data_IF_882806553099
#
_entry.id   IF_882806553099
#
_cell.length_a   1.000
_cell.length_b   1.000
_cell.length_c   1.000
_cell.angle_alpha   90.00
_cell.angle_beta   90.00
_cell.angle_gamma   90.00
#
_symmetry.space_group_name_H-M   'P 1'
#
loop_
_entity.id
_entity.type
_entity.pdbx_description
1 polymer ?
#
# COMPACT_ATOMS: atom_id res chain seq x y z
N UNK A 1 -5.59 -15.57 -3.32
CA UNK A 1 -5.84 -13.90 -3.27
C UNK A 1 -4.21 -13.38 -4.74
N UNK A 2 -4.65 -12.67 -5.26
CA UNK A 2 -3.59 -12.03 -5.85
C UNK A 2 -2.79 -10.90 -4.83
N UNK A 3 -1.72 -10.88 -4.12
CA UNK A 3 -0.79 -10.24 -3.77
C UNK A 3 0.57 -10.52 -3.28
N UNK A 4 1.53 -9.46 -3.35
CA UNK A 4 3.10 -9.70 -3.60
C UNK A 4 3.23 -10.49 -1.99
N UNK A 5 3.46 -11.76 -2.10
CA UNK A 5 4.24 -12.28 -0.66
C UNK A 5 5.41 -12.65 -0.10
N UNK A 6 6.31 -12.03 -1.47
CA UNK A 6 8.10 -11.69 -1.03
C UNK A 6 8.63 -11.26 -0.37
N UNK A 7 9.94 -10.85 0.19
CA UNK A 7 10.58 -10.05 0.93
C UNK A 7 9.99 -8.73 0.84
N UNK A 8 9.42 -7.99 1.77
CA UNK A 8 9.22 -6.52 1.98
C UNK A 8 10.42 -5.34 2.10
N UNK A 9 11.33 -5.77 2.74
CA UNK A 9 12.30 -5.06 3.24
C UNK A 9 13.43 -4.83 1.94
N UNK A 10 13.20 -5.70 0.81
CA UNK A 10 13.86 -5.44 -0.50
C UNK A 10 12.70 -4.83 -1.18
N UNK A 11 11.29 -4.26 -1.22
CA UNK A 11 10.84 -3.30 -1.49
C UNK A 11 10.85 -1.88 -0.98
N UNK A 12 11.19 -2.13 0.08
CA UNK A 12 11.68 -0.42 0.71
C UNK A 12 13.39 0.19 0.51
N UNK A 13 14.12 -0.64 0.64
CA UNK A 13 15.06 -0.53 -0.13
C UNK A 13 15.75 -0.79 -1.27
N UNK A 14 14.59 -0.74 -2.52
CA UNK A 14 14.48 -0.30 -3.71
C UNK A 14 13.84 0.92 -3.90
N UNK A 15 12.91 1.37 -3.07
CA UNK A 15 12.38 2.58 -2.49
C UNK A 15 13.27 3.73 -2.25
N UNK A 16 14.21 3.65 -1.44
CA UNK A 16 14.96 4.15 -0.75
C UNK A 16 14.56 5.21 0.62
N UNK A 17 13.06 4.46 0.87
CA UNK A 17 11.94 5.19 2.16
C UNK A 17 11.45 4.34 2.60
N UNK A 18 10.98 4.37 4.01
CA UNK A 18 10.11 3.06 4.78
C UNK A 18 8.76 3.41 3.75
N UNK A 19 8.14 2.15 3.15
CA UNK A 19 6.93 1.59 3.31
C UNK A 19 6.19 1.29 3.98
N UNK A 20 6.18 1.41 5.07
CA UNK A 20 5.30 0.59 6.37
C UNK A 20 4.75 -0.58 5.93
N UNK A 21 5.73 -1.17 5.35
CA UNK A 21 5.47 -2.74 5.36
C UNK A 21 5.78 -3.56 6.47
N UNK A 22 6.13 -3.30 7.31
CA UNK A 22 6.71 -4.26 8.50
C UNK A 22 5.91 -3.07 10.34
N UNK A 23 5.91 -3.72 10.80
CA UNK A 23 5.37 -3.44 11.79
C UNK A 23 6.50 -2.27 12.53
N UNK A 24 5.46 -0.80 13.32
CA UNK A 24 6.39 -0.01 13.72
C UNK A 24 7.38 -0.54 15.08
N UNK A 25 7.14 -1.49 15.99
CA UNK A 25 7.48 -2.11 16.37
C UNK A 25 9.03 -1.91 17.51
N UNK A 26 9.85 -2.06 15.92
CA UNK A 26 11.58 -1.66 15.62
C UNK A 26 11.59 -0.73 14.75
N UNK A 27 12.54 -0.18 14.61
CA UNK A 27 12.85 0.45 13.71
C UNK A 27 13.62 -0.31 12.46
N UNK A 28 13.26 0.85 11.28
CA UNK A 28 13.15 -0.05 9.66
C UNK A 28 14.85 -0.62 9.80
N UNK A 29 15.13 0.55 10.00
CA UNK A 29 17.40 0.29 9.95
C UNK A 29 17.39 -0.84 10.89
N UNK A 30 17.16 -1.54 11.70
CA UNK A 30 17.51 -2.08 12.65
C UNK A 30 16.75 -4.01 12.11
N UNK A 31 15.88 -3.87 10.96
CA UNK A 31 15.14 -4.34 9.95
C UNK A 31 16.20 -5.15 8.76
N UNK A 32 16.34 -3.59 7.89
CA UNK A 32 17.71 -3.50 7.05
C UNK A 32 17.89 -2.62 6.58
N UNK A 33 19.05 -2.66 5.87
CA UNK A 33 19.81 -1.75 5.41
C UNK A 33 19.47 -0.62 3.98
N UNK A 34 18.10 -0.23 4.74
CA UNK A 34 17.47 0.97 3.87
C UNK A 34 18.38 1.89 2.88
N UNK A 35 19.14 2.66 3.07
CA UNK A 35 20.26 3.34 2.10
C UNK A 35 20.85 2.56 1.28
N UNK A 36 21.01 1.04 1.11
CA UNK A 36 21.89 -0.09 0.46
C UNK A 36 20.72 -0.60 -0.84
N UNK A 37 20.59 -0.19 -1.76
CA UNK A 37 20.04 -0.99 -2.79
C UNK A 37 20.11 -2.58 -2.57
N UNK A 38 18.71 -3.20 -3.12
CA UNK A 38 19.07 -5.15 -2.99
C UNK A 38 19.49 -5.54 -3.88
N UNK A 39 20.36 -6.58 -3.88
CA UNK A 39 20.57 -7.32 -4.64
C UNK A 39 22.42 -7.40 -4.51
N UNK A 40 23.11 -8.29 -5.46
CA UNK A 40 24.82 -8.33 -4.91
C UNK A 40 25.42 -6.64 -5.81
N UNK A 41 24.51 -6.13 -6.80
CA UNK A 41 25.30 -5.12 -7.54
C UNK A 41 24.98 -3.71 -6.33
N UNK A 42 24.19 -4.09 -5.52
CA UNK A 42 23.20 -3.02 -4.74
C UNK A 42 24.27 -2.51 -3.30
N UNK A 43 25.58 -3.13 -3.12
CA UNK A 43 26.58 -3.08 -1.91
C UNK A 43 27.09 -1.31 -2.87
N UNK A 44 27.93 -1.92 -4.03
CA UNK A 44 28.66 -0.71 -4.69
C UNK A 44 28.19 0.03 -5.62
N UNK A 45 26.56 -0.17 -5.78
CA UNK A 45 26.27 0.58 -6.51
C UNK A 45 25.30 2.21 -6.13
N UNK A 46 26.03 3.44 -6.61
CA UNK A 46 25.48 4.52 -6.01
C UNK A 46 24.19 4.77 -6.66
N UNK A 47 22.87 5.53 -6.29
CA UNK A 47 21.75 5.54 -6.99
C UNK A 47 21.90 6.62 -7.73
N UNK A 48 21.95 6.02 -8.98
CA UNK A 48 22.08 6.97 -10.48
C UNK A 48 21.28 7.65 -10.49
N UNK A 49 21.36 9.35 -10.56
CA UNK A 49 19.93 9.77 -11.44
C UNK A 49 19.58 9.14 -12.77
N UNK A 50 18.43 8.22 -12.42
CA UNK A 50 17.72 7.91 -13.51
C UNK A 50 17.19 8.77 -14.62
N UNK A 51 16.84 8.53 -15.62
CA UNK A 51 15.84 8.95 -16.70
C UNK A 51 14.81 9.51 -15.95
N UNK A 52 13.87 10.49 -16.86
CA UNK A 52 12.67 11.19 -16.50
C UNK A 52 11.78 10.13 -16.26
N UNK A 53 11.34 8.87 -16.85
CA UNK A 53 10.57 7.37 -17.10
C UNK A 53 10.84 6.95 -16.06
N UNK A 54 12.35 6.84 -15.68
CA UNK A 54 12.81 5.86 -14.84
C UNK A 54 12.29 6.62 -13.05
N UNK A 55 12.22 8.03 -13.22
CA UNK A 55 11.89 8.98 -11.77
C UNK A 55 10.18 8.30 -11.86
N UNK A 56 9.63 8.81 -12.85
CA UNK A 56 8.13 8.34 -12.51
C UNK A 56 7.90 7.05 -12.32
N UNK A 57 8.57 6.09 -13.00
CA UNK A 57 8.44 5.00 -12.80
C UNK A 57 8.57 4.45 -11.78
N UNK A 58 9.95 4.91 -10.65
CA UNK A 58 9.71 4.90 -9.23
C UNK A 58 8.72 5.27 -8.38
N UNK A 59 8.17 6.78 -8.57
CA UNK A 59 7.12 7.37 -8.25
C UNK A 59 6.01 6.42 -8.10
N UNK A 60 5.22 5.73 -9.57
CA UNK A 60 4.30 4.93 -9.55
C UNK A 60 4.64 3.40 -8.71
N UNK A 61 5.41 2.82 -8.77
CA UNK A 61 6.09 1.42 -7.90
C UNK A 61 5.92 2.23 -6.46
N UNK A 62 6.03 3.04 -6.13
CA UNK A 62 6.51 3.44 -4.55
C UNK A 62 4.89 3.19 -4.07
N UNK A 63 4.08 4.54 -4.29
CA UNK A 63 2.60 4.39 -4.11
C UNK A 63 1.76 2.91 -4.13
N UNK A 64 2.04 2.04 -5.28
CA UNK A 64 1.58 0.71 -5.67
C UNK A 64 2.28 -0.09 -4.17
N UNK A 65 3.16 -0.23 -3.63
CA UNK A 65 3.93 -0.90 -2.82
C UNK A 65 3.35 -0.40 -1.79
N UNK A 66 3.31 0.54 -1.48
CA UNK A 66 2.57 1.04 0.18
C UNK A 66 1.09 0.92 0.73
N UNK A 67 0.31 0.65 -0.71
CA UNK A 67 -0.68 0.18 -0.66
C UNK A 67 -1.34 -1.19 -0.38
N UNK A 68 -0.16 -1.98 -1.69
CA UNK A 68 -0.24 -3.59 -2.05
C UNK A 68 -1.18 -3.92 -3.09
N UNK A 69 -1.05 -2.75 -4.03
CA UNK A 69 -2.23 -2.93 -4.91
C UNK A 69 -1.05 -3.43 -6.27
N UNK A 70 -1.43 -4.42 -7.19
CA UNK A 70 -1.48 -5.01 -8.54
C UNK A 70 -1.45 -3.77 -9.80
N UNK A 71 -1.20 -4.03 -10.68
CA UNK A 71 -0.47 -2.95 -11.67
C UNK A 71 -1.76 -2.43 -11.73
N UNK A 72 -2.57 -3.68 -12.55
CA UNK A 72 -3.89 -3.86 -13.10
C UNK A 72 -5.00 -3.35 -12.08
N UNK A 73 -4.92 -2.96 -11.39
CA UNK A 73 -6.17 -2.70 -10.40
C UNK A 73 -5.32 -1.19 -10.10
N UNK A 74 -4.55 -0.70 -10.04
CA UNK A 74 -3.94 0.21 -9.95
C UNK A 74 -3.87 1.09 -11.17
N UNK A 75 -4.21 0.83 -12.49
CA UNK A 75 -4.19 1.44 -13.64
C UNK A 75 -5.92 1.61 -14.03
N UNK A 76 -7.00 0.61 -13.23
CA UNK A 76 -8.25 1.07 -12.85
C UNK A 76 -8.09 2.37 -11.75
N UNK A 77 -7.78 2.36 -10.88
CA UNK A 77 -7.86 3.42 -9.86
C UNK A 77 -7.53 4.54 -10.87
N UNK A 78 -6.53 5.07 -11.62
CA UNK A 78 -6.23 6.00 -12.73
C UNK A 78 -6.71 6.81 -13.25
N UNK A 79 -7.65 4.88 -14.16
CA UNK A 79 -8.73 6.14 -14.69
C UNK A 79 -10.04 6.55 -14.53
N UNK A 80 -10.35 5.64 -13.28
CA UNK A 80 -11.23 5.96 -12.59
C UNK A 80 -11.07 7.42 -11.81
N UNK A 81 -10.00 7.84 -11.82
CA UNK A 81 -9.29 8.82 -11.27
C UNK A 81 -9.56 10.21 -12.15
N UNK A 82 -8.48 10.06 -13.21
CA UNK A 82 -8.85 10.60 -14.35
C UNK A 82 -10.47 11.35 -15.05
N UNK A 83 -11.43 10.65 -14.79
CA UNK A 83 -12.77 10.75 -15.09
C UNK A 83 -13.41 11.55 -13.95
N UNK A 84 -12.73 12.02 -12.86
CA UNK A 84 -13.61 12.22 -12.11
C UNK A 84 -12.80 13.95 -12.01
N UNK A 85 -13.65 14.76 -11.46
CA UNK A 85 -13.95 16.33 -11.47
C UNK A 85 -12.64 16.89 -10.98
N UNK A 86 -11.70 17.54 -10.85
CA UNK A 86 -10.52 18.01 -9.86
C UNK A 86 -9.20 17.08 -10.32
N UNK A 87 -8.10 17.67 -9.58
CA UNK A 87 -6.93 16.95 -9.56
C UNK A 87 -7.04 15.69 -9.91
N UNK A 88 -6.32 14.87 -10.71
CA UNK A 88 -6.36 13.40 -10.55
C UNK A 88 -5.49 12.88 -9.98
N UNK A 89 -4.36 13.55 -9.10
CA UNK A 89 -3.38 13.16 -8.13
C UNK A 89 -3.93 12.80 -7.14
N UNK A 90 -4.93 13.77 -6.70
CA UNK A 90 -5.67 13.95 -5.36
C UNK A 90 -6.75 12.66 -5.42
N UNK A 91 -7.72 12.99 -6.46
CA UNK A 91 -8.14 11.74 -6.72
C UNK A 91 -7.56 10.33 -6.69
N UNK A 92 -6.61 10.07 -7.12
CA UNK A 92 -6.32 8.88 -6.91
C UNK A 92 -5.75 8.50 -5.58
N UNK A 93 -5.02 9.61 -4.59
CA UNK A 93 -4.56 9.35 -3.40
C UNK A 93 -6.36 8.60 -2.70
N UNK A 94 -7.16 9.92 -2.68
CA UNK A 94 -8.52 9.69 -2.44
C UNK A 94 -8.95 8.61 -2.17
N UNK A 95 -8.47 7.82 -3.86
CA UNK A 95 -9.16 6.25 -4.21
C UNK A 95 -8.75 4.85 -3.68
N UNK A 96 -7.33 5.39 -2.87
CA UNK A 96 -6.16 4.45 -2.31
C UNK A 96 -6.70 4.69 -1.29
N UNK A 97 -6.91 5.42 -0.29
CA UNK A 97 -6.89 5.78 1.35
C UNK A 97 -8.39 5.08 1.21
N UNK A 98 -9.65 5.35 0.23
CA UNK A 98 -10.80 5.06 0.59
C UNK A 98 -10.93 3.03 0.76
N UNK A 99 -9.77 2.67 0.69
CA UNK A 99 -10.06 1.04 0.76
C UNK A 99 -10.17 0.68 2.09
N UNK A 100 -11.14 -0.37 1.93
CA UNK A 100 -11.36 -1.34 3.08
C UNK A 100 -10.10 -1.47 3.81
N UNK A 101 -9.36 -2.25 3.23
CA UNK A 101 -8.06 -3.03 3.85
C UNK A 101 -7.03 -1.46 4.83
N UNK A 102 -6.85 -0.26 3.78
CA UNK A 102 -6.15 0.36 4.31
C UNK A 102 -6.79 1.42 5.45
N UNK A 103 -8.63 1.48 5.27
CA UNK A 103 -9.11 2.10 6.19
C UNK A 103 -8.80 1.51 7.63
N UNK A 104 -9.06 -0.40 7.79
CA UNK A 104 -8.86 -0.85 8.79
C UNK A 104 -7.35 -1.06 9.31
N UNK A 105 -6.30 -0.50 8.79
CA UNK A 105 -4.92 -0.60 9.07
C UNK A 105 -4.85 1.33 9.71
N UNK A 106 -5.41 2.28 8.70
CA UNK A 106 -5.73 3.39 9.61
C UNK A 106 -6.24 3.85 10.62
N UNK A 107 -7.04 3.19 10.97
CA UNK A 107 -8.27 2.73 12.45
C UNK A 107 -7.23 1.77 13.46
N UNK A 108 -5.91 1.55 13.13
CA UNK A 108 -5.00 0.52 14.29
C UNK A 108 -5.13 -0.81 14.45
N UNK A 109 -6.84 -1.14 14.03
CA UNK A 109 -6.83 -2.39 14.12
C UNK A 109 -5.70 -3.37 13.26
N UNK A 110 -4.90 -3.07 13.10
CA UNK A 110 -3.75 -4.58 12.32
C UNK A 110 -2.51 -3.34 12.24
N UNK A 111 -1.64 -3.96 12.51
CA UNK A 111 -0.39 -3.63 12.51
C UNK A 111 0.65 -3.24 11.28
N UNK A 112 0.46 -3.83 10.06
CA UNK A 112 0.38 -3.60 8.67
C UNK A 112 -0.77 -3.80 7.69
N UNK A 113 -0.93 -2.80 6.47
CA UNK A 113 -1.67 -3.25 5.60
C UNK A 113 -1.98 -4.35 4.88
N UNK A 114 -0.79 -5.42 5.29
CA UNK A 114 -1.20 -6.87 4.96
C UNK A 114 -1.78 -7.88 5.75
N UNK A 115 -1.79 -7.35 6.95
CA UNK A 115 -2.56 -7.89 8.33
C UNK A 115 -3.95 -7.27 8.16
N UNK A 116 -4.27 -6.48 7.60
CA UNK A 116 -5.37 -5.48 7.88
C UNK A 116 -6.61 -6.21 6.66
N UNK A 117 -5.04 -6.34 5.34
CA UNK A 117 -6.45 -7.66 4.81
C UNK A 117 -6.74 -8.59 4.91
N UNK A 118 -5.75 -9.21 5.70
CA UNK A 118 -5.79 -10.67 6.33
C UNK A 118 -7.43 -10.91 6.97
N UNK A 119 -7.60 -9.77 7.68
CA UNK A 119 -8.84 -9.44 8.94
C UNK A 119 -9.82 -9.32 7.66
N UNK A 120 -9.84 -8.15 6.68
CA UNK A 120 -10.90 -8.16 5.81
C UNK A 120 -11.25 -9.77 5.66
N UNK A 121 -9.99 -10.25 4.66
CA UNK A 121 -10.31 -11.18 3.97
C UNK A 121 -10.58 -12.54 4.77
N UNK A 122 -10.44 -12.84 6.20
CA UNK A 122 -11.05 -13.74 7.11
C UNK A 122 -12.43 -13.24 7.63
N UNK A 123 -13.53 -12.16 7.10
CA UNK A 123 -14.58 -12.36 7.47
C UNK A 123 -14.63 -11.63 9.19
N UNK A 124 -13.61 -11.22 9.71
CA UNK A 124 -13.43 -10.32 10.71
C UNK A 124 -13.83 -8.87 10.85
N UNK A 125 -14.21 -7.96 9.80
CA UNK A 125 -14.67 -6.75 9.73
C UNK A 125 -16.20 -6.43 8.96
N UNK A 126 -16.65 -5.77 9.99
CA UNK A 126 -18.02 -5.62 10.07
C UNK A 126 -18.10 -4.13 9.44
N UNK A 127 -18.79 -3.77 8.21
CA UNK A 127 -19.47 -2.22 7.82
C UNK A 127 -21.12 -2.10 7.62
N UNK A 128 -21.14 -1.39 8.49
CA UNK A 128 -22.77 -1.20 8.72
C UNK A 128 -23.57 -2.17 9.25
N UNK A 129 -22.65 -2.97 10.23
CA UNK A 129 -23.19 -4.25 10.77
C UNK A 129 -23.65 -5.58 9.32
N UNK A 130 -23.27 -5.56 8.81
CA UNK A 130 -22.87 -6.13 7.52
C UNK A 130 -21.30 -6.65 7.70
N UNK A 131 -21.21 -7.92 7.46
CA UNK A 131 -19.88 -8.67 7.21
C UNK A 131 -18.92 -8.63 5.60
N UNK A 132 -18.00 -7.48 5.62
CA UNK A 132 -17.44 -7.40 4.50
C UNK A 132 -16.11 -7.86 4.04
N UNK A 133 -15.91 -9.36 3.34
CA UNK A 133 -14.39 -9.21 3.22
C UNK A 133 -13.69 -9.13 2.03
N UNK A 134 -13.93 -7.82 1.37
CA UNK A 134 -13.96 -7.14 0.09
C UNK A 134 -12.26 -6.46 0.34
N UNK A 135 -10.79 -6.75 0.71
CA UNK A 135 -9.94 -4.92 0.53
C UNK A 135 -10.19 -4.50 -0.19
N UNK A 136 -10.84 -4.47 -1.29
CA UNK A 136 -10.57 -3.21 -1.90
C UNK A 136 -12.34 -2.85 -2.07
N UNK A 137 -13.26 -2.83 -1.33
CA UNK A 137 -14.10 -2.28 -0.97
C UNK A 137 -14.07 -0.53 -0.82
N UNK A 138 -15.05 0.33 -1.50
CA UNK A 138 -14.85 1.97 -1.27
C UNK A 138 -15.71 2.23 -0.11
N UNK A 139 -14.86 2.18 0.83
CA UNK A 139 -15.26 3.08 2.22
C UNK A 139 -15.63 4.50 2.27
N UNK A 140 -17.52 4.98 2.36
CA UNK A 140 -18.11 5.98 2.02
C UNK A 140 -18.16 6.48 3.19
N UNK A 141 -18.10 8.23 3.13
CA UNK A 141 -18.54 9.12 4.41
C UNK A 141 -19.54 8.38 4.90
N UNK A 142 -19.25 8.23 6.76
CA UNK A 142 -20.07 7.75 7.52
C UNK A 142 -20.58 6.63 7.74
N UNK A 143 -19.99 5.83 7.01
CA UNK A 143 -19.96 3.93 6.95
C UNK A 143 -18.66 3.84 8.23
N UNK A 144 -19.75 3.00 9.27
CA UNK A 144 -19.31 2.64 10.55
C UNK A 144 -18.76 1.16 10.41
N UNK A 145 -17.07 1.22 10.78
CA UNK A 145 -16.18 0.01 10.90
C UNK A 145 -16.68 -0.40 12.05
N UNK A 146 -16.62 -1.97 12.34
CA UNK A 146 -16.13 -2.61 13.53
C UNK A 146 -15.35 -3.57 13.85
N UNK A 147 -14.81 -4.77 14.23
CA UNK A 147 -14.74 -5.77 14.58
C UNK A 147 -15.84 -6.84 15.02
N UNK A 148 -16.16 -7.65 14.50
CA UNK A 148 -16.79 -9.08 14.63
C UNK A 148 -16.38 -9.64 15.94
N UNK A 149 -17.52 -9.59 16.54
CA UNK A 149 -17.76 -10.26 18.10
C UNK A 149 -17.03 -11.60 17.52
#
# INVERSE_FOLDING_TARGET
MARYTGPTCKLARREGTDLELKSGIRSIDSKCKLSQLPGVHGVNARRQKGSEYGLQLREKQKVRRMYGVLEKQFRLYYKKASSKKGSTGENLLSLLECRLDNVVYRMGFASTRSEARQLVSHKSIVVNGKVVNIPSYQVSANDEISVRE
#
